data_IF_544216395116
#
_entry.id   IF_544216395116
#
_cell.length_a   1.000
_cell.length_b   1.000
_cell.length_c   1.000
_cell.angle_alpha   90.00
_cell.angle_beta   90.00
_cell.angle_gamma   90.00
#
_symmetry.space_group_name_H-M   'P 1'
#
loop_
_entity.id
_entity.type
_entity.pdbx_description
1 polymer ?
#
# COMPACT_ATOMS: atom_id res chain seq x y z
N UNK A 1 -5.47 59.87 -46.87
CA UNK A 1 -5.19 60.34 -45.60
C UNK A 1 -3.87 59.08 -45.35
N UNK A 2 -2.91 58.67 -46.22
CA UNK A 2 -1.36 59.30 -46.62
C UNK A 2 -0.58 58.41 -45.51
N UNK A 3 0.51 57.77 -45.54
CA UNK A 3 1.56 57.47 -45.71
C UNK A 3 2.33 56.68 -44.36
N UNK A 4 2.60 55.82 -44.26
CA UNK A 4 4.24 55.23 -43.89
C UNK A 4 5.48 56.26 -44.01
N UNK A 5 6.78 56.49 -43.54
CA UNK A 5 7.31 55.13 -42.75
C UNK A 5 8.34 55.13 -41.72
N UNK A 6 9.42 54.31 -41.55
CA UNK A 6 10.94 54.21 -41.18
C UNK A 6 11.31 55.05 -40.08
N UNK A 7 12.14 53.58 -39.80
CA UNK A 7 13.65 53.53 -39.09
C UNK A 7 14.61 54.27 -37.59
N UNK A 8 15.16 53.50 -37.55
CA UNK A 8 16.71 53.39 -37.08
C UNK A 8 17.04 53.99 -35.81
N UNK A 9 17.82 53.25 -34.97
CA UNK A 9 18.87 53.18 -33.90
C UNK A 9 19.91 54.62 -33.71
N UNK A 10 19.86 54.71 -32.14
CA UNK A 10 21.31 54.95 -32.12
C UNK A 10 21.94 54.44 -30.94
N UNK A 11 23.25 53.67 -30.60
CA UNK A 11 24.01 53.11 -29.99
C UNK A 11 24.04 54.21 -28.73
N UNK A 12 24.18 54.18 -27.62
CA UNK A 12 24.91 55.40 -26.74
C UNK A 12 25.93 54.46 -25.35
N UNK A 13 27.26 54.46 -24.86
CA UNK A 13 28.32 53.89 -24.19
C UNK A 13 27.91 54.30 -22.63
N UNK A 14 28.46 53.35 -21.67
CA UNK A 14 29.14 54.34 -20.51
C UNK A 14 29.89 52.89 -20.15
N UNK A 15 31.43 53.10 -19.95
CA UNK A 15 32.09 52.21 -19.45
C UNK A 15 31.91 52.98 -17.70
N UNK A 16 32.54 51.79 -16.92
CA UNK A 16 33.21 51.84 -15.72
C UNK A 16 33.80 50.72 -15.58
N UNK A 17 35.39 50.93 -15.44
CA UNK A 17 36.52 50.65 -15.10
C UNK A 17 36.25 50.59 -13.27
N UNK A 18 37.40 50.00 -12.70
CA UNK A 18 38.34 50.16 -12.12
C UNK A 18 38.62 48.55 -10.99
N UNK A 19 40.02 47.72 -11.10
CA UNK A 19 40.52 46.99 -10.53
C UNK A 19 41.30 46.96 -10.35
N UNK A 20 42.14 48.05 -9.64
CA UNK A 20 43.98 47.79 -8.94
C UNK A 20 43.60 47.73 -7.62
N UNK A 21 44.33 47.19 -6.57
CA UNK A 21 45.32 46.04 -6.45
C UNK A 21 45.57 45.77 -4.68
N UNK A 22 46.10 44.28 -4.71
CA UNK A 22 47.42 43.81 -4.06
C UNK A 22 47.01 44.91 -2.60
N UNK A 23 46.74 43.83 -1.68
CA UNK A 23 48.05 43.63 -0.22
C UNK A 23 47.66 42.16 0.09
N UNK A 24 49.06 41.44 0.78
CA UNK A 24 49.34 40.14 1.68
C UNK A 24 48.86 40.88 2.97
N UNK A 25 48.51 40.18 3.51
CA UNK A 25 49.31 40.06 4.95
C UNK A 25 48.69 38.81 6.20
N UNK A 26 49.31 37.99 6.78
CA UNK A 26 49.68 37.11 8.28
C UNK A 26 48.76 36.45 8.50
N UNK A 27 49.53 34.85 9.12
CA UNK A 27 48.58 34.10 9.84
C UNK A 27 48.63 34.31 11.53
N UNK A 28 47.55 33.92 12.35
CA UNK A 28 47.54 33.41 13.46
C UNK A 28 46.15 33.35 13.96
N UNK A 29 45.47 31.97 14.59
CA UNK A 29 45.75 31.34 16.27
C UNK A 29 45.60 30.20 16.48
N UNK A 30 46.26 29.22 17.39
CA UNK A 30 46.47 28.17 18.11
C UNK A 30 45.19 27.78 18.14
N UNK A 31 45.46 26.14 18.65
CA UNK A 31 44.36 25.59 18.97
C UNK A 31 43.51 25.08 20.63
N UNK A 32 42.47 24.53 20.13
CA UNK A 32 41.86 24.00 21.32
C UNK A 32 41.51 22.45 21.28
N UNK A 33 41.86 21.43 21.85
CA UNK A 33 41.98 20.31 22.01
C UNK A 33 40.01 19.75 22.96
N UNK A 34 39.23 18.91 22.37
CA UNK A 34 37.83 18.43 23.32
C UNK A 34 37.95 16.96 22.78
N UNK A 35 38.29 16.01 23.91
CA UNK A 35 38.49 14.66 23.67
C UNK A 35 37.03 13.99 23.42
N UNK A 36 36.57 13.20 23.47
CA UNK A 36 35.15 12.45 23.29
C UNK A 36 33.80 11.84 24.19
N UNK A 37 32.57 11.83 23.77
CA UNK A 37 31.97 10.86 24.43
C UNK A 37 30.66 11.64 24.39
N UNK A 38 29.43 11.11 23.34
CA UNK A 38 28.04 10.84 23.59
C UNK A 38 27.40 10.36 22.32
N UNK A 39 26.93 8.95 21.94
CA UNK A 39 26.23 8.87 20.53
C UNK A 39 25.01 9.62 20.55
N UNK A 40 24.64 10.57 19.43
CA UNK A 40 23.13 10.37 18.85
C UNK A 40 22.97 9.07 17.82
N UNK A 41 21.86 8.94 18.49
CA UNK A 41 21.61 7.68 18.20
C UNK A 41 20.78 7.90 16.53
N UNK A 42 20.84 8.11 15.58
CA UNK A 42 20.81 8.10 14.24
C UNK A 42 20.50 6.57 13.80
N UNK A 43 19.86 5.82 13.35
CA UNK A 43 19.66 4.76 13.02
C UNK A 43 19.67 5.08 11.86
N UNK A 44 20.11 4.74 10.49
CA UNK A 44 19.99 5.44 9.28
C UNK A 44 18.67 4.45 8.98
N UNK A 45 17.76 4.94 7.82
CA UNK A 45 16.72 4.34 7.16
C UNK A 45 17.66 2.72 6.67
N UNK A 46 17.13 1.43 7.14
CA UNK A 46 17.56 0.63 6.33
C UNK A 46 17.56 0.88 4.82
N UNK A 47 18.61 0.05 3.88
CA UNK A 47 18.54 0.56 2.61
C UNK A 47 17.97 -0.36 2.36
N UNK A 48 17.29 0.12 1.03
CA UNK A 48 16.02 0.03 0.52
C UNK A 48 16.26 -1.53 -0.31
N UNK A 49 17.29 -2.36 0.07
CA UNK A 49 17.48 -3.75 -0.98
C UNK A 49 17.44 -4.28 0.26
N UNK A 50 17.51 -4.68 1.27
CA UNK A 50 17.72 -5.48 2.45
C UNK A 50 16.53 -5.78 3.28
N UNK A 51 15.23 -5.19 3.38
CA UNK A 51 14.15 -6.03 3.06
C UNK A 51 13.25 -6.67 2.22
N UNK A 52 13.91 -7.98 2.35
CA UNK A 52 13.33 -9.29 1.42
C UNK A 52 12.43 -9.85 1.88
N UNK A 53 11.99 -9.70 3.46
CA UNK A 53 11.25 -10.49 3.82
C UNK A 53 10.47 -9.01 4.46
N UNK A 54 8.89 -8.89 4.32
CA UNK A 54 8.35 -7.71 4.75
C UNK A 54 7.31 -8.49 5.87
N UNK A 55 7.03 -9.77 6.30
CA UNK A 55 6.83 -10.09 7.40
C UNK A 55 7.75 -9.58 8.99
N UNK A 56 9.48 -9.48 8.92
CA UNK A 56 9.74 -8.98 10.12
C UNK A 56 10.03 -7.83 10.13
N UNK A 57 9.16 -6.76 9.02
CA UNK A 57 9.35 -5.48 10.13
C UNK A 57 8.30 -5.08 11.21
N UNK A 58 8.46 -3.96 12.15
CA UNK A 58 7.86 -3.98 12.72
C UNK A 58 6.65 -3.38 12.22
N UNK A 59 5.40 -2.75 12.78
CA UNK A 59 4.36 -2.05 12.33
C UNK A 59 4.39 -0.36 11.77
N UNK A 60 5.26 0.22 11.94
CA UNK A 60 5.84 1.30 12.32
C UNK A 60 6.57 0.95 10.73
N UNK A 61 7.42 0.49 10.59
CA UNK A 61 8.25 0.05 9.24
C UNK A 61 7.65 -0.30 7.87
N UNK A 62 6.60 -1.42 7.96
CA UNK A 62 5.45 -1.83 7.59
C UNK A 62 4.80 -0.88 6.85
N UNK A 63 4.49 -0.02 7.98
CA UNK A 63 3.36 1.64 7.42
C UNK A 63 4.32 2.12 6.04
N UNK A 64 5.65 2.68 6.58
CA UNK A 64 6.28 3.41 5.85
C UNK A 64 6.55 2.76 4.53
N UNK A 65 6.52 1.55 4.17
CA UNK A 65 6.60 1.18 3.48
C UNK A 65 5.71 1.05 2.45
N UNK A 66 4.48 0.16 2.95
CA UNK A 66 3.48 -0.36 2.09
C UNK A 66 1.86 0.70 1.85
N UNK A 67 2.02 1.50 3.12
CA UNK A 67 0.36 2.79 3.00
C UNK A 67 0.03 3.45 2.03
N UNK A 68 0.77 3.86 1.61
CA UNK A 68 -0.19 4.46 -0.41
C UNK A 68 -0.14 3.31 -1.12
N UNK A 69 0.61 2.13 -1.34
CA UNK A 69 0.53 0.62 -2.24
C UNK A 69 -1.07 0.19 -1.24
N UNK A 70 -1.15 0.10 -0.42
CA UNK A 70 -1.84 -0.48 0.17
C UNK A 70 -3.41 0.81 -0.37
N UNK A 71 -3.45 1.57 -0.16
CA UNK A 71 -4.59 2.81 -0.06
C UNK A 71 -5.07 2.69 -1.69
N UNK A 72 -4.30 3.03 -2.60
CA UNK A 72 -4.09 2.55 -4.17
C UNK A 72 -4.58 1.13 -4.42
N UNK A 73 -4.47 0.40 -3.91
CA UNK A 73 -5.43 -1.35 -3.87
C UNK A 73 -6.66 -1.26 -3.03
N UNK A 74 -7.07 -0.94 -2.35
CA UNK A 74 -8.42 -0.63 -1.50
C UNK A 74 -9.48 0.30 -1.83
N UNK A 75 -8.54 1.52 -2.67
CA UNK A 75 -9.73 2.61 -3.32
C UNK A 75 -10.19 1.58 -4.80
N UNK A 76 -8.89 0.79 -5.66
CA UNK A 76 -9.44 -0.17 -6.90
C UNK A 76 -10.35 -0.91 -6.59
N UNK A 77 -10.43 -1.44 -5.49
CA UNK A 77 -11.52 -2.18 -4.74
C UNK A 77 -12.73 -1.40 -5.00
N UNK A 78 -12.83 -0.49 -3.76
CA UNK A 78 -13.80 0.07 -3.31
C UNK A 78 -14.55 0.64 -4.55
N UNK A 79 -14.02 1.01 -5.58
CA UNK A 79 -14.42 1.85 -7.13
C UNK A 79 -14.60 0.26 -8.50
N UNK A 80 -14.42 -0.88 -7.73
CA UNK A 80 -14.33 -1.87 -8.83
C UNK A 80 -13.72 -1.78 -10.16
N UNK A 81 -12.30 -0.46 -9.98
CA UNK A 81 -11.55 -0.34 -10.60
C UNK A 81 -10.28 -1.36 -11.08
N UNK A 82 -10.78 -2.34 -11.92
CA UNK A 82 -9.88 -3.66 -11.88
C UNK A 82 -9.21 -3.57 -12.43
N UNK A 83 -8.80 -2.90 -13.93
CA UNK A 83 -7.93 -2.11 -14.64
C UNK A 83 -6.55 -1.93 -13.42
N UNK A 84 -6.87 -0.90 -12.67
CA UNK A 84 -5.74 -0.35 -11.80
C UNK A 84 -5.23 -1.49 -11.21
N UNK A 85 -6.05 -2.69 -10.40
CA UNK A 85 -6.00 -3.87 -9.65
C UNK A 85 -4.85 -4.61 -9.75
N UNK A 86 -5.65 -5.02 -11.54
CA UNK A 86 -4.39 -5.58 -12.36
C UNK A 86 -2.87 -5.31 -12.41
N UNK A 87 -2.45 -3.98 -12.49
CA UNK A 87 -1.49 -3.79 -12.45
C UNK A 87 -0.50 -3.42 -10.95
N UNK A 88 -1.07 -3.78 -9.87
CA UNK A 88 -0.57 -3.91 -8.81
C UNK A 88 -0.79 -5.95 -8.43
N UNK A 89 -0.74 -6.80 -9.22
CA UNK A 89 -1.11 -7.80 -9.02
C UNK A 89 0.38 -8.53 -9.54
N UNK A 90 0.71 -9.43 -8.12
CA UNK A 90 1.81 -10.30 -8.54
C UNK A 90 1.70 -10.85 -9.66
N UNK A 91 3.38 -10.67 -10.40
CA UNK A 91 3.37 -11.33 -12.36
C UNK A 91 3.32 -13.20 -12.01
N UNK A 92 4.09 -13.62 -11.08
CA UNK A 92 4.09 -14.92 -11.43
C UNK A 92 2.90 -15.58 -10.28
N UNK A 93 3.05 -15.57 -9.00
CA UNK A 93 1.70 -15.63 -7.95
C UNK A 93 0.67 -15.43 -8.21
N UNK A 94 0.08 -13.99 -9.14
CA UNK A 94 -1.45 -13.43 -8.97
C UNK A 94 -1.68 -13.20 -7.43
N UNK A 95 -3.35 -12.97 -7.52
CA UNK A 95 -3.96 -12.46 -6.16
C UNK A 95 -4.51 -13.91 -5.57
N UNK A 96 -4.80 -14.16 -4.64
CA UNK A 96 -5.41 -15.01 -4.18
C UNK A 96 -6.98 -13.95 -3.14
N UNK A 97 -7.90 -14.60 -3.49
CA UNK A 97 -9.25 -14.57 -2.38
C UNK A 97 -9.56 -15.27 -2.19
N UNK A 98 -9.80 -14.91 -0.24
CA UNK A 98 -9.97 -15.64 0.75
C UNK A 98 -11.25 -15.25 1.06
N UNK A 99 -12.29 -15.61 1.18
CA UNK A 99 -13.79 -15.28 1.53
C UNK A 99 -13.58 -15.11 3.41
N UNK A 100 -13.02 -16.13 4.10
CA UNK A 100 -12.66 -15.70 5.82
C UNK A 100 -11.13 -15.45 6.14
N UNK A 101 -11.48 -15.72 7.40
CA UNK A 101 -9.60 -15.19 7.80
C UNK A 101 -8.79 -16.58 7.67
N UNK A 102 -8.90 -17.89 7.59
CA UNK A 102 -8.84 -19.05 7.18
C UNK A 102 -7.98 -18.88 5.32
N UNK A 103 -6.81 -18.71 5.53
CA UNK A 103 -6.50 -19.08 3.71
C UNK A 103 -6.80 -20.73 3.13
N UNK A 104 -7.14 -20.66 2.52
CA UNK A 104 -6.98 -22.05 1.90
C UNK A 104 -6.25 -22.37 0.58
N UNK A 105 -5.16 -22.65 0.82
CA UNK A 105 -4.01 -22.68 -0.18
C UNK A 105 -4.27 -23.48 -1.57
N UNK A 106 -5.48 -24.27 -1.32
CA UNK A 106 -6.00 -25.65 -2.32
C UNK A 106 -7.24 -24.70 -3.04
N UNK A 107 -7.91 -24.46 -2.55
CA UNK A 107 -9.13 -23.94 -2.98
C UNK A 107 -9.57 -22.68 -3.35
N UNK A 108 -9.27 -21.65 -2.73
CA UNK A 108 -9.55 -19.93 -2.85
C UNK A 108 -8.83 -19.94 -4.20
N UNK A 109 -9.52 -19.07 -4.68
CA UNK A 109 -9.51 -18.65 -6.36
C UNK A 109 -8.11 -17.55 -6.28
N UNK A 110 -7.41 -17.94 -7.13
CA UNK A 110 -6.37 -16.82 -7.70
C UNK A 110 -6.18 -16.60 -9.26
N UNK A 111 -6.30 -15.72 -9.21
CA UNK A 111 -5.67 -14.97 -10.66
C UNK A 111 -4.76 -13.69 -10.81
N UNK A 112 -4.23 -14.15 -12.18
CA UNK A 112 -3.06 -13.29 -12.59
C UNK A 112 -3.67 -11.98 -12.73
N UNK A 113 -3.09 -10.87 -13.31
CA UNK A 113 -2.98 -10.05 -13.59
C UNK A 113 -3.89 -9.22 -14.91
N UNK A 114 -4.09 -10.45 -15.87
CA UNK A 114 -4.82 -10.31 -17.12
C UNK A 114 -5.92 -11.13 -16.78
N UNK A 115 -6.57 -11.71 -15.97
CA UNK A 115 -7.60 -12.13 -15.69
C UNK A 115 -8.20 -11.24 -15.03
N UNK A 116 -7.48 -11.06 -13.72
CA UNK A 116 -7.94 -9.54 -12.76
C UNK A 116 -8.42 -7.94 -13.90
N UNK A 117 -7.93 -7.83 -14.74
CA UNK A 117 -7.96 -6.80 -15.61
C UNK A 117 -9.76 -7.00 -16.32
N UNK A 118 -10.33 -8.00 -16.33
CA UNK A 118 -11.48 -7.99 -17.02
C UNK A 118 -12.44 -8.65 -16.30
N UNK A 119 -12.18 -8.94 -15.03
CA UNK A 119 -12.85 -9.27 -13.26
C UNK A 119 -14.21 -8.48 -13.12
N UNK A 120 -14.46 -7.12 -13.53
CA UNK A 120 -15.70 -6.28 -13.44
C UNK A 120 -16.80 -6.24 -14.61
N UNK A 121 -16.33 -6.80 -16.05
CA UNK A 121 -16.88 -7.01 -17.06
C UNK A 121 -17.38 -8.54 -17.09
N UNK A 122 -16.90 -9.23 -16.18
CA UNK A 122 -16.74 -11.16 -16.18
C UNK A 122 -18.87 -10.82 -15.61
N UNK A 123 -18.98 -11.78 -16.39
CA UNK A 123 -20.57 -12.29 -15.62
C UNK A 123 -20.36 -14.06 -14.91
N UNK A 124 -19.19 -14.44 -15.62
CA UNK A 124 -18.84 -15.67 -15.14
C UNK A 124 -18.87 -15.77 -13.70
N UNK A 125 -19.44 -17.07 -13.34
CA UNK A 125 -19.56 -17.34 -11.63
C UNK A 125 -18.38 -18.22 -11.39
N UNK A 126 -17.61 -18.09 -10.69
CA UNK A 126 -16.52 -18.96 -9.50
C UNK A 126 -17.28 -19.58 -8.18
N UNK A 127 -16.48 -20.62 -7.71
CA UNK A 127 -16.45 -21.16 -6.27
C UNK A 127 -15.95 -20.77 -5.81
N UNK A 128 -16.05 -19.87 -4.77
CA UNK A 128 -14.93 -19.03 -4.20
C UNK A 128 -14.77 -19.69 -2.64
N UNK A 129 -15.21 -20.80 -2.20
CA UNK A 129 -15.25 -21.38 -1.06
C UNK A 129 -16.66 -22.11 -0.80
N UNK A 130 -16.75 -22.24 0.77
CA UNK A 130 -17.93 -23.27 1.31
C UNK A 130 -18.62 -21.75 2.22
N UNK A 131 -19.56 -21.25 2.38
CA UNK A 131 -20.21 -21.00 3.45
C UNK A 131 -19.91 -21.89 4.85
N UNK A 132 -19.70 -21.19 5.61
CA UNK A 132 -19.50 -21.36 7.15
C UNK A 132 -20.54 -21.76 7.56
N UNK A 133 -21.05 -22.46 8.57
CA UNK A 133 -22.56 -22.92 9.18
C UNK A 133 -23.46 -23.95 7.88
N UNK A 134 -23.68 -23.54 6.77
CA UNK A 134 -24.28 -24.05 5.76
C UNK A 134 -23.81 -25.26 4.94
N UNK A 135 -22.10 -25.06 4.71
CA UNK A 135 -21.49 -25.62 3.86
C UNK A 135 -21.67 -25.51 2.44
N UNK A 136 -22.95 -24.50 1.70
CA UNK A 136 -23.25 -24.23 0.43
C UNK A 136 -21.89 -24.32 -0.42
N UNK A 137 -22.20 -24.32 -1.29
CA UNK A 137 -21.16 -23.65 -2.29
C UNK A 137 -21.37 -22.09 -2.33
N UNK A 138 -20.03 -21.29 -2.34
CA UNK A 138 -19.99 -19.82 -2.29
C UNK A 138 -19.81 -19.93 -4.45
N UNK A 139 -21.09 -19.47 -4.96
CA UNK A 139 -21.29 -19.49 -6.18
C UNK A 139 -21.16 -18.38 -6.70
N UNK A 140 -20.54 -17.42 -6.96
CA UNK A 140 -20.28 -15.92 -7.13
C UNK A 140 -19.70 -15.53 -9.02
N UNK A 141 -20.24 -14.19 -8.91
CA UNK A 141 -19.17 -13.51 -9.75
C UNK A 141 -18.58 -13.18 -9.48
N UNK A 142 -17.61 -12.18 -9.99
CA UNK A 142 -16.66 -11.34 -9.18
C UNK A 142 -17.55 -10.20 -7.95
N UNK A 143 -18.66 -9.48 -9.42
CA UNK A 143 -19.25 -8.42 -8.75
C UNK A 143 -19.89 -8.53 -7.53
N UNK A 144 -20.30 -9.41 -7.07
CA UNK A 144 -21.11 -10.74 -6.12
C UNK A 144 -20.52 -10.82 -5.20
N UNK A 145 -19.62 -11.42 -5.51
CA UNK A 145 -18.00 -11.41 -4.05
C UNK A 145 -17.85 -10.23 -3.84
N UNK A 146 -17.42 -9.25 -4.43
CA UNK A 146 -16.74 -8.69 -3.66
C UNK A 146 -17.48 -7.39 -3.43
N UNK A 147 -18.88 -7.48 -3.62
CA UNK A 147 -19.74 -6.50 -2.41
C UNK A 147 -19.85 -7.47 -1.55
N UNK A 148 -19.97 -8.61 -1.04
CA UNK A 148 -20.11 -9.61 -0.35
C UNK A 148 -18.94 -9.88 1.24
N UNK A 149 -18.11 -10.08 0.23
CA UNK A 149 -16.70 -10.24 0.89
C UNK A 149 -15.62 -9.38 0.94
N UNK A 150 -15.34 -7.98 0.09
CA UNK A 150 -14.45 -6.69 0.29
C UNK A 150 -15.28 -5.59 0.38
N UNK A 151 -16.39 -5.37 0.16
CA UNK A 151 -16.63 -3.92 0.03
C UNK A 151 -18.35 -4.13 0.63
N UNK A 152 -18.30 -5.08 1.61
CA UNK A 152 -19.33 -5.60 2.40
C UNK A 152 -19.62 -4.22 3.46
N UNK A 153 -18.55 -3.90 4.07
CA UNK A 153 -18.46 -2.22 5.04
C UNK A 153 -17.80 -0.74 3.90
N UNK A 154 -17.91 -0.10 3.97
CA UNK A 154 -16.85 1.32 3.75
C UNK A 154 -15.53 1.14 4.27
N UNK A 155 -14.66 0.37 4.00
CA UNK A 155 -13.34 0.57 4.65
C UNK A 155 -12.53 1.47 3.96
N UNK A 156 -12.18 1.90 3.09
CA UNK A 156 -12.05 2.96 2.64
C UNK A 156 -12.18 4.68 3.37
N UNK A 157 -13.33 4.83 3.76
CA UNK A 157 -13.72 6.26 4.35
C UNK A 157 -14.12 5.74 5.56
N UNK A 158 -14.32 4.41 6.09
CA UNK A 158 -14.80 4.35 7.83
C UNK A 158 -14.14 3.36 8.21
N UNK A 159 -13.03 2.56 8.16
CA UNK A 159 -12.29 1.85 9.13
C UNK A 159 -12.06 2.41 10.36
N UNK A 160 -12.26 2.13 11.52
CA UNK A 160 -11.66 2.82 12.85
C UNK A 160 -10.73 2.08 13.00
N UNK A 161 -9.39 1.57 12.47
CA UNK A 161 -8.58 1.08 12.81
C UNK A 161 -7.77 0.21 11.57
N UNK A 162 -6.18 0.56 11.30
CA UNK A 162 -5.46 0.20 10.43
C UNK A 162 -4.27 -0.76 11.16
N UNK A 163 -4.16 -1.73 10.52
CA UNK A 163 -2.90 -2.75 11.68
C UNK A 163 -2.01 -2.73 9.97
N UNK A 164 -0.77 -2.61 10.60
CA UNK A 164 0.15 -3.35 9.90
C UNK A 164 1.22 -4.63 10.28
N UNK A 165 0.91 -5.75 9.79
CA UNK A 165 1.88 -6.49 10.55
C UNK A 165 1.07 -7.13 11.90
N UNK A 166 -0.43 -6.56 12.34
CA UNK A 166 -0.60 -7.00 12.94
C UNK A 166 -2.06 -7.47 13.14
N UNK A 167 -2.53 -8.36 13.88
CA UNK A 167 -4.44 -8.66 14.00
C UNK A 167 -4.84 -7.70 14.28
N UNK A 168 -5.89 -7.39 13.81
CA UNK A 168 -7.37 -6.60 14.69
C UNK A 168 -8.41 -7.19 15.38
N UNK A 169 -8.79 -7.80 14.10
CA UNK A 169 -10.06 -8.32 14.24
C UNK A 169 -9.70 -9.73 14.56
N UNK A 170 -10.32 -9.81 15.92
CA UNK A 170 -10.19 -11.01 16.66
C UNK A 170 -11.35 -11.89 16.26
N UNK A 171 -12.14 -13.12 15.78
CA UNK A 171 -13.06 -14.39 15.41
C UNK A 171 -12.80 -15.25 16.09
N UNK A 172 -13.79 -16.04 15.38
CA UNK A 172 -13.69 -17.41 15.85
C UNK A 172 -13.38 -18.70 14.75
N UNK A 173 -13.24 -17.67 13.46
CA UNK A 173 -12.05 -18.57 12.57
C UNK A 173 -10.34 -18.60 12.57
N UNK A 174 -9.74 -19.65 12.68
CA UNK A 174 -8.34 -19.65 12.67
C UNK A 174 -7.71 -19.03 11.79
N UNK A 175 -6.80 -17.98 11.91
CA UNK A 175 -6.10 -16.66 11.14
C UNK A 175 -4.86 -17.47 10.79
N UNK A 176 -5.29 -17.93 9.62
CA UNK A 176 -3.39 -19.25 9.10
C UNK A 176 -2.39 -17.62 8.31
N UNK A 177 -2.95 -16.12 7.91
CA UNK A 177 -2.28 -15.25 6.81
C UNK A 177 -0.80 -15.25 6.95
N UNK A 178 -0.29 -15.06 8.24
CA UNK A 178 1.30 -15.17 8.44
C UNK A 178 2.33 -16.30 8.04
N UNK A 179 1.11 -17.58 8.55
CA UNK A 179 1.56 -18.97 7.72
C UNK A 179 1.76 -19.02 6.20
N UNK A 180 0.62 -18.20 5.47
CA UNK A 180 1.01 -18.26 3.99
C UNK A 180 1.17 -17.11 3.54
N UNK A 181 1.83 -16.15 3.61
CA UNK A 181 2.24 -14.89 3.30
C UNK A 181 3.63 -14.56 4.09
N UNK A 182 4.09 -15.45 4.21
CA UNK A 182 5.64 -15.30 5.09
C UNK A 182 6.47 -14.42 5.50
N UNK A 183 6.44 -13.94 3.74
CA UNK A 183 7.66 -12.62 3.49
C UNK A 183 6.79 -11.67 3.11
N UNK A 184 4.98 -11.65 3.24
CA UNK A 184 4.31 -10.33 2.30
C UNK A 184 4.34 -9.19 3.74
N UNK A 185 4.19 -7.66 3.86
CA UNK A 185 3.70 -6.78 4.21
C UNK A 185 1.94 -6.88 5.09
N UNK A 186 1.62 -7.01 5.55
CA UNK A 186 0.23 -7.70 5.43
C UNK A 186 -0.56 -5.97 6.31
N UNK A 187 -1.91 -5.82 5.64
CA UNK A 187 -2.41 -4.80 6.40
C UNK A 187 -4.03 -4.82 6.17
N UNK A 188 -4.21 -4.78 7.69
CA UNK A 188 -5.50 -4.96 7.80
C UNK A 188 -6.51 -3.47 8.21
N UNK A 189 -7.62 -3.17 7.11
CA UNK A 189 -8.51 -2.78 7.78
C UNK A 189 -10.16 -2.73 8.20
N UNK A 190 -9.69 -2.56 9.75
CA UNK A 190 -10.88 -3.16 10.14
C UNK A 190 -11.91 -1.78 10.93
N UNK A 191 -13.07 -2.44 10.72
CA UNK A 191 -14.18 -1.92 11.39
C UNK A 191 -15.15 -1.86 12.51
N UNK A 192 -15.26 -1.84 13.56
CA UNK A 192 -15.60 -2.09 14.67
C UNK A 192 -17.56 -2.26 14.09
N UNK A 193 -18.31 -3.85 14.78
CA UNK A 193 -19.25 -3.76 14.77
C UNK A 193 -19.87 -2.90 16.11
N UNK A 194 -21.41 -2.09 15.31
CA UNK A 194 -22.23 -0.94 15.79
C UNK A 194 -23.65 -1.56 16.20
N UNK A 195 -23.85 -2.93 15.87
CA UNK A 195 -25.20 -3.05 16.39
C UNK A 195 -25.27 -4.02 18.04
N UNK A 196 -26.24 -3.27 18.59
CA UNK A 196 -25.54 -4.13 20.21
C UNK A 196 -26.65 -5.25 20.39
N UNK A 197 -27.43 -5.87 19.66
CA UNK A 197 -28.13 -6.60 18.98
C UNK A 197 -27.24 -8.00 18.86
N UNK A 198 -26.33 -7.69 17.74
CA UNK A 198 -25.75 -8.75 17.91
C UNK A 198 -24.28 -8.74 18.78
N UNK A 199 -24.25 -7.75 19.64
CA UNK A 199 -23.06 -7.16 20.79
C UNK A 199 -21.72 -7.06 20.41
N UNK A 200 -21.84 -6.79 18.93
CA UNK A 200 -20.78 -5.87 18.41
C UNK A 200 -20.00 -7.01 17.27
N UNK A 201 -20.39 -8.26 17.45
CA UNK A 201 -20.12 -9.13 16.56
C UNK A 201 -20.22 -9.04 15.15
N UNK A 202 -21.12 -7.87 14.75
CA UNK A 202 -20.95 -7.35 13.14
C UNK A 202 -19.82 -6.46 12.52
N UNK A 203 -18.51 -6.84 13.51
CA UNK A 203 -17.17 -6.46 13.03
C UNK A 203 -17.06 -7.21 12.05
N UNK A 204 -16.06 -6.35 11.12
CA UNK A 204 -15.28 -6.79 9.97
C UNK A 204 -14.34 -5.93 9.45
N UNK A 205 -12.90 -6.95 8.44
CA UNK A 205 -11.54 -6.49 8.13
C UNK A 205 -11.52 -6.98 6.50
N UNK A 206 -10.95 -6.16 6.14
CA UNK A 206 -10.57 -6.36 4.47
C UNK A 206 -8.63 -6.20 5.22
N UNK A 207 -8.27 -7.76 4.40
CA UNK A 207 -6.79 -7.41 4.75
C UNK A 207 -6.21 -7.73 3.65
N UNK A 208 -5.22 -7.32 3.39
CA UNK A 208 -4.39 -7.20 2.13
C UNK A 208 -3.04 -7.87 2.19
N UNK A 209 -2.52 -8.41 1.53
CA UNK A 209 -0.89 -8.74 1.70
C UNK A 209 -0.63 -8.76 0.38
N UNK A 210 1.02 -7.83 0.62
CA UNK A 210 2.28 -7.33 -0.33
C UNK A 210 3.34 -8.23 -0.61
N UNK A 211 3.69 -8.74 -1.32
CA UNK A 211 4.95 -9.41 -1.07
C UNK A 211 5.65 -8.80 -2.22
N UNK A 212 7.21 -8.55 -2.40
CA UNK A 212 8.32 -8.26 -2.77
C UNK A 212 8.51 -8.94 -3.78
N UNK A 213 8.67 -8.42 -5.32
CA UNK A 213 9.60 -8.96 -6.35
C UNK A 213 9.88 -8.16 -7.27
N UNK A 214 11.48 -8.25 -7.27
CA UNK A 214 12.23 -7.75 -8.05
C UNK A 214 12.19 -6.24 -8.10
N UNK A 215 12.21 -6.15 -6.59
CA UNK A 215 12.24 -4.65 -5.83
C UNK A 215 11.03 -3.68 -6.24
N UNK A 216 9.76 -4.44 -6.61
CA UNK A 216 8.86 -3.73 -6.69
C UNK A 216 7.70 -4.21 -5.29
N UNK A 217 6.84 -3.98 -4.98
CA UNK A 217 5.53 -4.40 -3.92
C UNK A 217 4.55 -4.93 -4.91
N UNK A 218 3.86 -5.98 -4.44
CA UNK A 218 2.34 -6.77 -5.55
C UNK A 218 1.70 -7.00 -4.63
N UNK A 219 0.21 -6.77 -4.70
CA UNK A 219 -0.63 -7.33 -3.70
C UNK A 219 -0.68 -9.09 -4.48
N UNK A 220 -0.84 -9.87 -3.24
CA UNK A 220 -0.51 -10.95 -3.31
C UNK A 220 -1.67 -12.14 -3.03
N UNK A 221 -2.20 -11.10 -1.86
CA UNK A 221 -3.70 -11.29 -1.18
C UNK A 221 -5.03 -10.35 -0.87
N UNK A 222 -6.06 -10.99 -0.85
CA UNK A 222 -7.37 -10.30 -0.23
C UNK A 222 -7.99 -11.10 0.84
N UNK A 223 -8.12 -11.34 1.55
CA UNK A 223 -8.88 -11.49 2.76
C UNK A 223 -10.20 -10.86 3.37
N UNK A 224 -10.85 -11.79 3.73
CA UNK A 224 -12.11 -10.85 4.57
C UNK A 224 -11.79 -11.91 5.83
N UNK A 225 -12.29 -10.96 6.95
CA UNK A 225 -11.96 -11.36 8.46
C UNK A 225 -13.41 -10.70 8.93
N UNK A 226 -14.45 -11.31 9.57
CA UNK A 226 -15.68 -11.34 10.29
C UNK A 226 -16.27 -12.16 11.31
N UNK A 227 -17.02 -12.18 11.86
CA UNK A 227 -17.30 -12.89 12.55
C UNK A 227 -18.38 -13.85 12.09
N UNK A 228 -18.21 -15.42 11.67
CA UNK A 228 -18.86 -16.34 11.05
C UNK A 228 -19.53 -17.16 12.06
N UNK A 229 -20.60 -17.77 11.35
CA UNK A 229 -21.46 -18.99 12.27
C UNK A 229 -21.32 -20.34 12.11
#
# INVERSE_FOLDING_TARGET
MANAPKKNNPFWFIALLFGAAWLCSACNTKPQNATPNGQQNTNPPPAADTITNGSLLTPQQAKAVIEQHAMIALRALAENNTMQLAGMVHPQKGVRFSPYAFVNTDTDMVFLQQQVAKLAAEVQKYTWGTFDGSGEPITLTYNEYRKKFVTDKDYLNKADSVGYNQIIGRGNSLNNREKVYDKAIIVEYYQNGKNPDFGGMDWGSLVLAFEKYNGQWYLTGIMHNSWTI
#
